data_IF_494791185532
#
_entry.id   IF_494791185532
#
_cell.length_a   1.000
_cell.length_b   1.000
_cell.length_c   1.000
_cell.angle_alpha   90.00
_cell.angle_beta   90.00
_cell.angle_gamma   90.00
#
_symmetry.space_group_name_H-M   'P 1'
#
loop_
_entity.id
_entity.type
_entity.pdbx_description
1 polymer ?
#
# COMPACT_ATOMS: atom_id res chain seq x y z
N UNK A 1 -12.59 9.11 24.64
CA UNK A 1 -13.58 8.82 24.13
C UNK A 1 -12.71 7.83 22.92
N UNK A 2 -13.26 7.58 22.54
CA UNK A 2 -12.53 6.24 21.22
C UNK A 2 -13.41 6.50 19.84
N UNK A 3 -12.64 7.57 18.90
CA UNK A 3 -13.36 7.73 17.94
C UNK A 3 -13.03 6.60 16.63
N UNK A 4 -13.48 5.47 16.41
CA UNK A 4 -13.66 4.99 15.14
C UNK A 4 -13.40 6.22 13.78
N UNK A 5 -12.47 6.12 12.85
CA UNK A 5 -12.89 6.72 11.58
C UNK A 5 -13.79 6.93 11.42
N UNK A 6 -14.52 6.52 11.31
CA UNK A 6 -16.60 6.12 10.55
C UNK A 6 -17.20 7.02 11.26
N UNK A 7 -17.05 7.59 13.06
CA UNK A 7 -17.56 8.39 13.84
C UNK A 7 -17.20 9.37 13.98
N UNK A 8 -15.43 10.21 13.84
CA UNK A 8 -15.43 10.84 13.49
C UNK A 8 -16.10 11.88 12.28
N UNK A 9 -15.70 11.26 11.28
CA UNK A 9 -16.32 11.71 9.78
C UNK A 9 -17.44 12.31 10.19
N UNK A 10 -18.39 11.89 11.16
CA UNK A 10 -19.98 12.65 11.51
C UNK A 10 -19.81 13.83 12.31
N UNK A 11 -18.63 13.98 12.93
CA UNK A 11 -18.52 15.23 13.35
C UNK A 11 -17.53 16.10 12.93
N UNK A 12 -17.20 15.88 11.95
CA UNK A 12 -16.46 16.58 11.04
C UNK A 12 -14.73 16.31 11.37
N UNK A 13 -14.37 15.61 11.86
CA UNK A 13 -13.02 15.12 11.67
C UNK A 13 -12.63 14.15 10.53
N UNK A 14 -12.14 14.83 9.92
CA UNK A 14 -11.46 14.55 8.74
C UNK A 14 -9.89 13.78 9.03
N UNK A 15 -10.10 12.96 9.28
CA UNK A 15 -8.87 11.14 9.72
C UNK A 15 -7.53 11.61 8.36
N UNK A 16 -7.12 12.83 8.27
CA UNK A 16 -5.76 13.28 7.19
C UNK A 16 -4.90 12.27 7.66
N UNK A 17 -4.62 11.06 8.26
CA UNK A 17 -3.80 10.74 8.57
C UNK A 17 -2.89 9.52 7.80
N UNK A 18 -4.11 8.50 6.81
CA UNK A 18 -3.83 7.67 5.87
C UNK A 18 -3.00 8.46 4.51
N UNK A 19 -3.53 9.76 4.49
CA UNK A 19 -3.46 10.82 3.47
C UNK A 19 -1.29 11.40 3.51
N UNK A 20 -1.74 11.74 4.71
CA UNK A 20 -0.32 12.27 4.91
C UNK A 20 0.56 10.66 5.04
N UNK A 21 0.13 10.15 5.41
CA UNK A 21 0.95 8.77 5.25
C UNK A 21 2.00 8.43 3.89
N UNK A 22 0.96 8.32 2.90
CA UNK A 22 1.33 8.09 1.55
C UNK A 22 2.10 9.32 1.41
N UNK A 23 1.30 10.93 1.32
CA UNK A 23 2.33 11.81 1.08
C UNK A 23 4.13 11.69 1.83
N UNK A 24 3.81 11.41 2.96
CA UNK A 24 5.73 11.18 3.46
C UNK A 24 6.08 10.05 2.89
N UNK A 25 5.79 8.98 2.16
CA UNK A 25 6.64 7.55 1.67
C UNK A 25 6.83 8.41 0.63
N UNK A 26 5.98 8.98 0.05
CA UNK A 26 6.51 10.27 -1.86
C UNK A 26 7.43 11.18 -1.72
N UNK A 27 7.73 11.54 -0.69
CA UNK A 27 8.80 12.51 -0.14
C UNK A 27 9.59 12.62 0.31
N UNK A 28 9.22 11.48 1.40
CA UNK A 28 11.44 10.49 1.40
C UNK A 28 11.47 10.08 0.25
N UNK A 29 10.53 9.01 -0.60
CA UNK A 29 11.39 8.20 -1.76
C UNK A 29 12.15 9.64 -2.90
N UNK A 30 11.47 10.70 -2.98
CA UNK A 30 11.80 11.67 -4.00
C UNK A 30 13.04 12.33 -3.52
N UNK A 31 12.95 12.63 -2.44
CA UNK A 31 14.43 13.15 -1.40
C UNK A 31 15.77 12.29 -1.82
N UNK A 32 15.33 10.96 -1.57
CA UNK A 32 16.52 9.71 -1.70
C UNK A 32 16.37 10.00 -2.68
N UNK A 33 15.66 9.71 -3.80
CA UNK A 33 15.77 9.08 -5.32
C UNK A 33 16.87 10.06 -5.86
N UNK A 34 16.46 11.37 -5.43
CA UNK A 34 17.73 12.56 -6.42
C UNK A 34 18.62 12.21 -5.13
N UNK A 35 18.82 11.72 -4.20
CA UNK A 35 20.39 11.99 -3.61
C UNK A 35 21.19 10.66 -4.33
N UNK A 36 20.32 9.48 -4.56
CA UNK A 36 20.89 8.37 -5.61
C UNK A 36 21.24 9.09 -6.62
N UNK A 37 20.89 10.44 -7.48
CA UNK A 37 21.46 10.92 -8.59
C UNK A 37 22.60 11.31 -8.43
N UNK A 38 22.78 11.51 -7.43
CA UNK A 38 24.58 12.28 -7.18
C UNK A 38 25.46 11.36 -7.13
N UNK A 39 25.23 9.53 -6.83
CA UNK A 39 26.07 8.62 -6.73
C UNK A 39 26.97 8.39 -8.16
N UNK A 40 27.91 7.91 -7.99
CA UNK A 40 27.92 6.48 -9.12
C UNK A 40 27.00 5.77 -9.82
N UNK A 41 26.79 5.09 -10.48
CA UNK A 41 25.77 3.90 -11.11
C UNK A 41 26.62 3.06 -10.70
N UNK A 42 28.07 3.26 -10.49
CA UNK A 42 29.06 1.63 -9.67
C UNK A 42 28.64 1.47 -8.22
N UNK A 43 27.69 0.45 -8.03
CA UNK A 43 27.78 -0.53 -6.68
C UNK A 43 26.29 0.47 -6.27
N UNK A 44 25.54 1.39 -6.80
CA UNK A 44 24.00 1.08 -7.01
C UNK A 44 22.71 -0.13 -6.85
N UNK A 45 22.27 -0.31 -6.00
CA UNK A 45 21.48 -1.30 -6.06
C UNK A 45 20.48 -1.14 -7.61
N UNK A 46 19.48 -2.27 -8.24
CA UNK A 46 19.09 -2.27 -9.49
C UNK A 46 18.10 -1.43 -9.51
N UNK A 47 16.90 -1.43 -8.20
CA UNK A 47 16.07 -0.11 -7.44
C UNK A 47 16.44 0.94 -7.30
N UNK A 48 17.62 1.04 -7.28
CA UNK A 48 18.43 2.66 -6.66
C UNK A 48 18.69 2.79 -8.15
N UNK A 49 19.00 2.43 -9.28
CA UNK A 49 19.74 2.49 -10.45
C UNK A 49 18.84 3.17 -11.28
N UNK A 50 17.47 2.43 -11.12
CA UNK A 50 16.22 2.50 -11.69
C UNK A 50 15.56 3.87 -11.59
N UNK A 51 15.55 4.24 -10.18
CA UNK A 51 14.72 5.45 -9.71
C UNK A 51 15.21 6.26 -9.02
N UNK A 52 16.71 6.66 -9.35
CA UNK A 52 17.46 7.81 -9.30
C UNK A 52 17.12 9.01 -10.43
N UNK A 53 17.25 10.15 -9.52
CA UNK A 53 16.92 11.12 -10.33
C UNK A 53 18.21 12.15 -10.43
N UNK A 54 18.39 11.84 -11.53
CA UNK A 54 19.71 12.64 -12.18
C UNK A 54 19.68 14.34 -12.02
N UNK A 55 18.16 14.52 -11.80
CA UNK A 55 17.79 16.07 -12.01
C UNK A 55 16.95 16.29 -10.79
N UNK A 56 16.96 17.43 -10.21
CA UNK A 56 15.92 18.00 -9.55
C UNK A 56 14.55 18.22 -9.83
N UNK A 57 13.45 17.76 -9.47
CA UNK A 57 12.52 17.59 -9.95
C UNK A 57 11.90 19.50 -10.22
N UNK A 58 11.27 19.86 -10.76
CA UNK A 58 10.62 21.37 -11.06
C UNK A 58 9.52 21.73 -9.47
N UNK A 59 9.29 22.58 -9.13
CA UNK A 59 8.54 22.81 -8.04
C UNK A 59 6.59 22.06 -8.58
N UNK A 60 6.07 22.00 -10.19
CA UNK A 60 5.50 21.77 -10.62
C UNK A 60 4.86 19.76 -10.60
N UNK A 61 6.55 19.57 -11.06
CA UNK A 61 6.29 18.05 -11.09
C UNK A 61 6.26 17.50 -9.91
N UNK A 62 6.90 17.70 -8.57
CA UNK A 62 6.93 17.50 -7.57
C UNK A 62 5.56 17.62 -6.73
N UNK A 63 4.67 18.47 -6.69
CA UNK A 63 3.27 19.24 -6.56
C UNK A 63 2.72 17.91 -7.06
N UNK A 64 2.90 17.58 -8.71
CA UNK A 64 1.74 17.01 -9.56
C UNK A 64 2.06 15.21 -9.16
N UNK A 65 2.87 14.89 -8.45
CA UNK A 65 3.32 13.92 -8.06
C UNK A 65 3.02 13.83 -6.62
N UNK A 66 3.07 14.82 -5.58
CA UNK A 66 2.94 14.37 -4.02
C UNK A 66 0.89 14.33 -4.52
N UNK A 67 0.17 15.00 -5.20
CA UNK A 67 -0.92 15.15 -5.43
C UNK A 67 -1.86 14.43 -6.63
N UNK A 68 -0.85 13.94 -7.39
CA UNK A 68 -1.44 13.03 -8.51
C UNK A 68 -2.86 12.35 -7.60
N UNK A 69 -4.12 12.74 -8.27
CA UNK A 69 -5.25 12.12 -8.22
C UNK A 69 -5.42 9.97 -8.46
N UNK A 70 -5.85 10.24 -7.58
CA UNK A 70 -6.05 8.68 -7.78
C UNK A 70 -5.10 7.57 -6.82
N UNK A 71 -3.99 8.92 -6.09
CA UNK A 71 -3.04 8.42 -5.26
C UNK A 71 -2.71 8.79 -3.72
N UNK A 72 -3.14 10.02 -3.97
CA UNK A 72 -3.34 10.90 -2.85
C UNK A 72 -4.12 10.36 -1.57
N UNK A 73 -5.15 9.73 -1.44
CA UNK A 73 -6.07 9.62 -0.49
C UNK A 73 -5.47 8.14 0.51
N UNK A 74 -5.23 7.34 -0.04
CA UNK A 74 -5.22 5.99 0.26
C UNK A 74 -3.69 5.21 -0.30
N UNK A 75 -3.44 5.66 -1.16
CA UNK A 75 -2.31 5.46 -2.34
C UNK A 75 -2.73 4.41 -3.68
N UNK A 76 -2.23 3.79 -4.48
CA UNK A 76 -0.59 3.71 -3.96
C UNK A 76 0.60 4.27 -4.12
N UNK A 77 1.55 4.34 -3.31
CA UNK A 77 2.84 4.80 -3.82
C UNK A 77 3.30 4.57 -4.91
N UNK A 78 3.98 5.08 -5.86
CA UNK A 78 4.61 4.79 -6.74
C UNK A 78 6.00 5.92 -6.89
N UNK A 79 6.97 5.84 -7.74
CA UNK A 79 8.36 6.43 -7.95
C UNK A 79 7.98 7.80 -8.68
N UNK A 80 8.63 8.76 -8.76
CA UNK A 80 8.78 9.80 -9.08
C UNK A 80 9.10 9.86 -10.11
N UNK A 81 10.19 9.09 -10.83
CA UNK A 81 10.77 8.68 -11.90
C UNK A 81 9.36 8.38 -13.02
N UNK A 82 8.47 7.06 -12.76
CA UNK A 82 7.71 6.74 -13.55
C UNK A 82 6.01 7.26 -13.55
N UNK A 83 6.35 8.49 -12.63
CA UNK A 83 5.43 9.70 -12.63
C UNK A 83 6.16 10.55 -13.78
N UNK A 84 7.09 10.94 -13.62
CA UNK A 84 7.53 11.83 -14.99
C UNK A 84 7.71 11.08 -16.11
N UNK A 85 8.31 10.09 -16.25
CA UNK A 85 8.39 9.51 -17.75
C UNK A 85 7.19 9.32 -18.13
N UNK A 86 5.55 9.40 -17.26
CA UNK A 86 4.40 8.96 -17.73
C UNK A 86 3.84 10.11 -18.18
N UNK A 87 4.05 11.39 -17.63
CA UNK A 87 3.62 12.66 -17.82
C UNK A 87 4.59 13.09 -18.88
N UNK A 88 6.07 12.81 -18.96
CA UNK A 88 6.54 13.54 -20.40
C UNK A 88 6.30 12.15 -21.74
N UNK A 89 5.51 11.38 -21.46
CA UNK A 89 5.52 10.15 -22.35
C UNK A 89 6.57 9.32 -22.85
N UNK A 90 7.99 9.24 -22.19
CA UNK A 90 8.44 8.30 -22.19
C UNK A 90 8.66 7.00 -21.99
N UNK A 91 9.76 5.98 -22.51
CA UNK A 91 10.11 5.19 -21.91
C UNK A 91 8.69 3.91 -22.13
N UNK A 92 8.19 3.23 -21.11
CA UNK A 92 7.28 2.49 -21.55
C UNK A 92 5.95 3.02 -22.11
N UNK A 93 5.60 4.57 -21.82
CA UNK A 93 4.74 5.54 -22.35
C UNK A 93 5.28 6.36 -23.76
N UNK A 94 5.88 5.80 -24.02
CA UNK A 94 6.69 6.19 -25.91
C UNK A 94 5.92 6.39 -26.45
N UNK A 95 4.96 5.09 -26.56
CA UNK A 95 4.52 4.06 -27.57
C UNK A 95 2.69 4.94 -26.85
N UNK A 96 1.46 4.56 -27.60
CA UNK A 96 0.41 4.49 -27.34
C UNK A 96 -0.21 3.39 -26.40
N UNK A 97 -0.75 3.91 -25.08
CA UNK A 97 -0.95 2.41 -23.88
C UNK A 97 -2.21 1.98 -24.60
N UNK A 98 -1.76 0.38 -24.27
CA UNK A 98 -3.14 -0.14 -24.92
C UNK A 98 -4.74 0.16 -24.00
N UNK A 99 -6.06 0.04 -24.52
CA UNK A 99 -7.07 1.02 -24.03
C UNK A 99 -7.22 -0.08 -21.82
N UNK A 100 -7.40 0.76 -21.38
CA UNK A 100 -7.41 0.68 -19.86
C UNK A 100 -8.52 0.54 -19.54
N UNK A 101 -9.47 0.12 -20.64
CA UNK A 101 -11.24 0.11 -20.17
C UNK A 101 -11.35 -0.73 -19.41
N UNK A 102 -11.05 -2.36 -20.29
CA UNK A 102 -11.01 -3.72 -19.12
C UNK A 102 -10.43 -3.73 -18.18
N UNK A 103 -9.22 -3.24 -18.17
CA UNK A 103 -8.16 -3.68 -16.68
C UNK A 103 -9.22 -2.68 -15.51
N UNK A 104 -9.51 -1.99 -15.67
CA UNK A 104 -10.21 -0.71 -15.28
C UNK A 104 -12.01 -1.23 -14.51
N UNK A 105 -12.42 -1.73 -15.49
CA UNK A 105 -13.57 -2.68 -15.12
C UNK A 105 -13.56 -3.58 -14.22
N UNK A 106 -12.49 -4.37 -14.34
CA UNK A 106 -11.98 -5.80 -13.13
C UNK A 106 -11.69 -4.97 -11.85
N UNK A 107 -11.12 -3.80 -11.60
CA UNK A 107 -10.62 -3.64 -10.36
C UNK A 107 -11.57 -2.69 -9.68
N UNK A 108 -12.80 -1.99 -10.57
CA UNK A 108 -14.07 -1.66 -9.96
C UNK A 108 -15.12 -2.48 -9.39
N UNK A 109 -14.99 -4.26 -10.47
CA UNK A 109 -15.97 -5.04 -10.11
C UNK A 109 -15.39 -5.43 -8.80
N UNK A 110 -14.15 -5.65 -8.54
CA UNK A 110 -13.39 -5.78 -7.41
C UNK A 110 -13.74 -5.06 -5.94
N UNK A 111 -13.52 -4.08 -6.40
CA UNK A 111 -13.58 -2.83 -5.51
C UNK A 111 -15.30 -3.21 -5.12
N UNK A 112 -16.15 -3.17 -6.16
CA UNK A 112 -17.88 -3.22 -5.66
C UNK A 112 -17.80 -4.40 -4.95
N UNK A 113 -17.11 -5.52 -5.21
CA UNK A 113 -17.50 -6.83 -4.80
C UNK A 113 -16.87 -7.01 -3.26
N UNK A 114 -16.09 -5.87 -2.44
CA UNK A 114 -15.01 -5.40 -1.16
C UNK A 114 -16.06 -5.08 -0.59
N UNK A 115 -16.71 -3.70 -1.27
CA UNK A 115 -17.71 -2.79 -0.52
C UNK A 115 -19.11 -4.05 -0.11
N UNK A 116 -19.55 -4.74 -1.29
CA UNK A 116 -20.61 -5.51 -1.02
C UNK A 116 -20.58 -6.47 0.81
N UNK A 117 -19.18 -7.13 0.70
CA UNK A 117 -19.18 -8.19 1.77
C UNK A 117 -18.55 -7.10 3.00
N UNK A 118 -17.79 -6.22 2.65
CA UNK A 118 -17.52 -5.40 3.97
C UNK A 118 -19.09 -4.88 4.65
N UNK A 119 -20.33 -4.32 3.79
CA UNK A 119 -21.40 -4.14 4.07
C UNK A 119 -22.16 -4.63 4.83
N UNK A 120 -22.11 -6.38 4.07
CA UNK A 120 -22.88 -7.48 4.59
C UNK A 120 -22.25 -7.94 6.05
N UNK A 121 -20.74 -7.85 6.63
CA UNK A 121 -20.28 -8.32 7.73
C UNK A 121 -20.36 -7.11 8.24
N UNK A 122 -19.93 -6.16 8.21
CA UNK A 122 -19.43 -5.10 9.27
C UNK A 122 -20.47 -4.94 10.43
N UNK A 123 -22.01 -5.34 10.40
CA UNK A 123 -22.53 -5.35 10.94
C UNK A 123 -23.38 -6.40 12.22
N UNK A 124 -22.52 -7.52 11.90
CA UNK A 124 -22.54 -9.19 11.99
C UNK A 124 -21.30 -9.26 13.11
N UNK A 125 -19.93 -8.21 13.03
CA UNK A 125 -18.91 -8.30 13.51
C UNK A 125 -17.91 -7.26 13.72
N UNK A 126 -18.83 -6.18 14.48
CA UNK A 126 -18.35 -4.65 14.70
C UNK A 126 -17.48 -4.74 15.55
N UNK A 127 -16.34 -4.12 15.65
CA UNK A 127 -15.27 -3.77 16.36
C UNK A 127 -15.52 -3.48 17.64
N UNK A 128 -16.62 -2.39 17.98
CA UNK A 128 -17.09 -2.37 19.03
C UNK A 128 -17.33 -3.24 19.90
N UNK A 129 -17.90 -4.45 19.68
CA UNK A 129 -18.19 -5.79 20.16
C UNK A 129 -17.12 -6.19 21.48
N UNK A 130 -15.86 -5.69 21.23
CA UNK A 130 -14.68 -5.65 22.01
C UNK A 130 -14.67 -5.17 23.44
N UNK A 131 -15.69 -3.85 22.81
CA UNK A 131 -15.35 -3.14 24.59
C UNK A 131 -16.84 -3.24 25.37
N UNK A 132 -17.87 -4.24 25.02
CA UNK A 132 -18.66 -4.74 25.06
C UNK A 132 -18.84 -5.67 26.92
N UNK A 133 -19.04 -5.52 28.02
CA UNK A 133 -19.02 -7.17 28.60
C UNK A 133 -19.35 -8.08 28.48
N UNK A 134 -20.21 -8.18 27.24
CA UNK A 134 -20.93 -9.73 26.74
C UNK A 134 -19.37 -10.41 26.09
N UNK A 135 -18.74 -9.34 25.71
CA UNK A 135 -17.24 -10.01 24.63
C UNK A 135 -16.85 -11.08 25.98
N UNK A 136 -16.70 -10.39 27.21
CA UNK A 136 -15.86 -11.05 28.27
C UNK A 136 -16.49 -12.29 28.78
N UNK A 137 -17.49 -12.34 28.66
CA UNK A 137 -18.33 -13.51 28.86
C UNK A 137 -18.06 -14.86 28.30
N UNK A 138 -17.62 -14.84 27.09
CA UNK A 138 -17.57 -15.84 25.86
C UNK A 138 -16.36 -16.56 26.30
N UNK A 139 -16.61 -18.02 25.62
CA UNK A 139 -15.47 -18.91 26.07
C UNK A 139 -14.13 -18.63 25.26
N UNK A 140 -13.03 -19.42 25.42
CA UNK A 140 -11.85 -19.13 24.81
C UNK A 140 -12.53 -19.13 23.33
N UNK A 141 -12.59 -20.27 22.64
CA UNK A 141 -13.06 -20.36 21.21
C UNK A 141 -13.94 -19.53 20.43
N UNK A 142 -15.30 -19.27 21.27
CA UNK A 142 -16.47 -18.01 20.45
C UNK A 142 -15.13 -16.64 20.33
N UNK A 143 -14.58 -16.36 21.25
CA UNK A 143 -14.27 -14.96 21.29
C UNK A 143 -12.70 -14.94 20.61
N UNK A 144 -12.22 -15.97 20.44
CA UNK A 144 -11.19 -16.35 18.72
C UNK A 144 -11.56 -16.31 17.71
N UNK A 145 -13.06 -17.20 17.53
CA UNK A 145 -13.68 -16.59 16.17
C UNK A 145 -14.03 -15.40 15.68
N UNK A 146 -15.02 -14.83 17.24
CA UNK A 146 -15.31 -13.49 16.89
C UNK A 146 -14.26 -12.51 16.29
N UNK A 147 -13.15 -12.64 17.62
CA UNK A 147 -11.36 -11.63 16.93
C UNK A 147 -10.91 -12.33 15.68
N UNK A 148 -11.31 -13.34 14.96
CA UNK A 148 -10.72 -13.96 13.46
C UNK A 148 -11.72 -12.66 12.53
N UNK A 149 -12.86 -13.08 12.74
CA UNK A 149 -13.72 -12.36 12.48
C UNK A 149 -14.18 -10.94 11.62
N UNK A 150 -13.88 -10.46 13.13
CA UNK A 150 -13.22 -8.96 13.41
C UNK A 150 -12.91 -8.83 12.02
N UNK A 151 -11.55 -9.06 12.40
CA UNK A 151 -10.29 -8.75 11.04
C UNK A 151 -10.41 -9.47 9.80
N UNK A 152 -11.29 -10.25 9.95
CA UNK A 152 -11.53 -10.49 7.94
C UNK A 152 -12.08 -9.50 7.24
N UNK A 153 -13.27 -9.19 8.32
CA UNK A 153 -14.50 -8.18 8.22
C UNK A 153 -13.51 -6.62 8.27
N UNK A 154 -12.67 -6.45 8.66
CA UNK A 154 -11.82 -4.98 8.95
C UNK A 154 -10.87 -4.84 8.02
N UNK A 155 -10.39 -6.32 7.07
CA UNK A 155 -9.23 -5.58 5.60
C UNK A 155 -10.58 -5.80 4.34
N UNK A 156 -11.99 -5.89 4.03
CA UNK A 156 -12.58 -5.77 3.24
C UNK A 156 -12.43 -4.35 2.87
N UNK A 157 -13.03 -3.48 3.82
CA UNK A 157 -12.47 -1.69 3.73
C UNK A 157 -11.47 -1.55 3.31
N UNK A 158 -10.23 -1.92 3.49
CA UNK A 158 -8.73 -1.72 2.58
C UNK A 158 -8.80 -2.27 1.67
N UNK A 159 -9.35 -3.37 0.94
CA UNK A 159 -9.46 -4.09 -0.37
C UNK A 159 -10.37 -3.39 -1.24
N UNK A 160 -11.42 -2.36 -0.41
CA UNK A 160 -12.30 -1.74 -1.40
C UNK A 160 -11.66 -0.46 -2.08
N UNK A 161 -10.42 0.30 -0.98
CA UNK A 161 -10.23 1.86 -1.13
C UNK A 161 -8.91 1.45 -2.46
N UNK A 162 -8.37 0.05 -1.82
CA UNK A 162 -7.11 0.22 -2.84
C UNK A 162 -7.15 -0.80 -4.44
N UNK A 163 -8.26 -1.17 -4.45
CA UNK A 163 -9.08 -1.51 -5.49
C UNK A 163 -9.79 -0.14 -6.51
N UNK A 164 -10.39 0.53 -5.80
CA UNK A 164 -10.84 2.06 -6.25
C UNK A 164 -9.11 2.90 -6.79
N UNK A 165 -8.51 2.96 -5.73
CA UNK A 165 -7.00 3.97 -5.74
C UNK A 165 -6.75 3.25 -7.31
N UNK A 166 -6.44 1.95 -7.34
CA UNK A 166 -5.84 1.16 -8.83
C UNK A 166 -6.65 1.24 -9.85
N UNK A 167 -8.17 1.30 -9.91
CA UNK A 167 -8.58 1.48 -11.16
C UNK A 167 -8.52 3.42 -11.63
N UNK A 168 -8.38 3.83 -10.62
CA UNK A 168 -8.50 5.39 -10.78
C UNK A 168 -6.81 5.20 -11.74
N UNK A 169 -5.96 4.66 -11.32
CA UNK A 169 -4.30 4.95 -11.68
C UNK A 169 -4.79 3.89 -12.89
N UNK A 170 -5.03 2.97 -13.05
CA UNK A 170 -5.44 2.07 -14.27
C UNK A 170 -5.66 3.56 -15.61
N UNK A 171 -7.09 3.53 -15.25
CA UNK A 171 -7.77 4.73 -15.88
C UNK A 171 -7.10 5.82 -16.63
N UNK A 172 -5.82 6.46 -15.66
CA UNK A 172 -5.20 7.68 -15.92
C UNK A 172 -4.26 7.25 -17.39
N UNK A 173 -4.01 5.79 -17.27
CA UNK A 173 -2.92 5.18 -18.06
C UNK A 173 -1.60 5.06 -16.92
N UNK A 174 -1.17 5.87 -15.70
CA UNK A 174 -0.37 5.30 -15.07
C UNK A 174 0.15 4.25 -14.70
N UNK A 175 -1.11 3.24 -15.05
CA UNK A 175 -0.74 1.61 -13.85
C UNK A 175 -0.48 0.97 -15.27
N UNK A 176 -0.25 1.34 -16.21
CA UNK A 176 0.48 0.59 -17.51
C UNK A 176 1.80 0.26 -17.00
N UNK A 177 1.86 -1.29 -16.93
CA UNK A 177 3.41 -1.95 -16.34
C UNK A 177 4.43 -3.00 -17.20
N UNK A 178 3.83 -2.46 -18.91
CA UNK A 178 4.24 -3.07 -19.87
C UNK A 178 3.61 -4.47 -20.53
N UNK A 179 4.21 -5.22 -21.27
CA UNK A 179 3.51 -6.51 -21.94
C UNK A 179 3.81 -7.54 -21.31
N UNK A 180 3.11 -8.61 -21.35
CA UNK A 180 3.37 -9.89 -21.08
C UNK A 180 4.10 -10.65 -21.99
N UNK A 181 5.07 -11.67 -21.56
CA UNK A 181 5.57 -12.83 -22.32
C UNK A 181 4.95 -13.51 -22.92
N UNK A 182 3.27 -13.41 -23.04
CA UNK A 182 2.45 -14.46 -23.80
C UNK A 182 2.54 -13.95 -25.16
N UNK A 183 1.90 -15.38 -25.78
CA UNK A 183 1.50 -14.97 -27.05
C UNK A 183 0.60 -14.94 -27.50
N UNK A 184 -0.74 -14.04 -27.75
CA UNK A 184 -0.44 -12.48 -28.18
C UNK A 184 -0.17 -12.07 -27.04
N UNK A 185 0.59 -10.76 -26.66
CA UNK A 185 1.39 -9.98 -26.00
C UNK A 185 0.14 -9.44 -25.20
N UNK A 186 -0.15 -9.67 -23.61
CA UNK A 186 -1.33 -8.85 -23.32
C UNK A 186 -0.42 -7.49 -22.31
N UNK A 187 -1.44 -6.99 -22.29
CA UNK A 187 -1.47 -5.48 -21.20
C UNK A 187 -0.89 -5.81 -20.13
N UNK A 188 -0.17 -5.80 -19.09
CA UNK A 188 0.10 -5.82 -17.51
C UNK A 188 -0.50 -4.30 -16.96
N UNK A 189 -0.98 -4.29 -16.08
CA UNK A 189 -1.84 -2.97 -15.54
C UNK A 189 -1.27 -3.13 -13.51
N UNK A 190 -0.45 -3.60 -13.45
CA UNK A 190 0.20 -4.06 -12.23
C UNK A 190 1.10 -3.33 -11.21
N UNK A 191 1.17 -1.80 -12.11
CA UNK A 191 2.51 -0.75 -11.18
C UNK A 191 1.39 -0.21 -9.98
N UNK A 192 -0.21 -0.36 -10.14
CA UNK A 192 -0.77 0.62 -9.40
C UNK A 192 -1.17 -0.53 -8.13
N UNK A 193 -1.07 -1.91 -8.64
CA UNK A 193 -1.69 -3.25 -7.63
C UNK A 193 -1.24 -2.74 -6.21
N UNK A 194 -2.06 -2.83 -5.10
CA UNK A 194 -1.63 -2.20 -3.70
C UNK A 194 -2.12 -3.94 -3.25
N UNK A 195 -3.06 -4.63 -3.97
CA UNK A 195 -3.60 -6.07 -3.04
C UNK A 195 -4.05 -7.02 -3.45
N UNK A 196 -3.51 -8.07 -3.52
CA UNK A 196 -4.04 -9.26 -4.30
C UNK A 196 -4.91 -10.06 -3.33
N UNK A 197 -6.57 -9.47 -3.32
CA UNK A 197 -7.53 -10.02 -2.45
C UNK A 197 -7.35 -11.95 -2.06
N UNK A 198 -7.19 -12.60 -3.29
CA UNK A 198 -7.29 -14.16 -3.15
C UNK A 198 -6.43 -14.43 -2.56
N UNK A 199 -4.63 -14.04 -3.12
CA UNK A 199 -3.53 -14.10 -2.68
C UNK A 199 -3.69 -13.98 -1.31
N UNK A 200 -4.22 -12.71 -0.46
CA UNK A 200 -4.40 -12.77 1.25
C UNK A 200 -4.86 -13.44 1.50
N UNK A 201 -5.98 -13.71 1.30
CA UNK A 201 -7.41 -14.28 1.95
C UNK A 201 -6.75 -16.40 1.59
N UNK A 202 -6.19 -16.46 0.61
CA UNK A 202 -6.09 -18.19 0.06
C UNK A 202 -4.31 -18.34 0.54
N UNK A 203 -3.35 -17.20 1.75
CA UNK A 203 -2.22 -17.51 1.78
C UNK A 203 -2.30 -18.64 2.82
N UNK A 204 -1.44 -19.49 2.35
CA UNK A 204 -0.59 -20.79 3.35
C UNK A 204 0.16 -20.48 4.29
N UNK A 205 0.85 -19.37 4.29
CA UNK A 205 2.21 -18.91 4.88
C UNK A 205 2.33 -17.11 5.25
N UNK A 206 2.39 -17.07 6.08
CA UNK A 206 2.65 -15.36 7.15
C UNK A 206 3.85 -14.93 6.28
N UNK A 207 4.51 -15.36 5.22
CA UNK A 207 5.80 -14.77 4.35
C UNK A 207 5.05 -14.57 2.91
N UNK A 208 4.04 -15.25 2.86
CA UNK A 208 3.55 -14.52 1.45
C UNK A 208 2.90 -13.55 1.51
N UNK A 209 2.09 -13.22 2.81
CA UNK A 209 0.97 -11.50 3.06
C UNK A 209 1.70 -10.34 2.74
N UNK A 210 2.93 -10.30 3.03
CA UNK A 210 3.68 -8.99 2.75
C UNK A 210 3.41 -8.64 1.28
N UNK A 211 3.66 -9.69 0.32
CA UNK A 211 3.81 -9.96 -0.92
C UNK A 211 2.19 -9.67 -1.55
N UNK A 212 1.68 -9.70 -1.13
CA UNK A 212 0.28 -9.85 -1.35
C UNK A 212 -1.04 -8.41 -0.65
N UNK A 213 -0.49 -8.02 0.45
CA UNK A 213 -0.92 -7.16 1.61
C UNK A 213 -0.04 -5.54 1.30
N UNK A 214 -0.66 -4.69 0.86
CA UNK A 214 -0.18 -3.41 0.52
C UNK A 214 1.58 -3.71 0.09
N UNK A 215 0.67 -3.70 -1.07
CA UNK A 215 1.92 -4.32 -1.90
C UNK A 215 3.29 -2.90 -2.30
N UNK A 216 2.60 -1.76 -2.18
CA UNK A 216 3.41 -0.83 -2.53
C UNK A 216 4.51 -0.51 -1.31
N UNK A 217 3.72 -0.02 0.08
CA UNK A 217 4.58 -0.15 0.85
C UNK A 217 5.34 -1.29 1.43
N UNK A 218 5.35 -3.13 1.07
CA UNK A 218 6.37 -3.46 1.21
C UNK A 218 7.34 -3.40 0.18
N UNK A 219 6.96 -2.87 -0.97
CA UNK A 219 8.08 -2.49 -2.09
C UNK A 219 8.80 -0.73 -1.78
N UNK A 220 8.08 -0.54 -0.94
CA UNK A 220 8.93 0.81 -0.43
C UNK A 220 9.48 0.69 0.29
N UNK A 221 9.60 -0.49 1.93
CA UNK A 221 9.90 -0.78 2.96
C UNK A 221 11.69 -1.54 1.87
N UNK A 222 10.93 -2.30 1.04
CA UNK A 222 12.38 -3.01 0.57
C UNK A 222 13.57 -2.31 -0.24
N UNK A 223 12.89 -1.07 -0.77
CA UNK A 223 13.97 -0.43 -1.67
C UNK A 223 14.36 0.42 -0.95
N UNK A 224 13.68 1.03 0.13
CA UNK A 224 14.23 2.60 0.86
C UNK A 224 14.90 2.36 2.64
N UNK A 225 14.61 0.56 3.11
CA UNK A 225 14.80 0.42 4.13
C UNK A 225 15.63 -0.88 4.48
N UNK A 226 15.23 -2.04 3.61
CA UNK A 226 15.33 -3.46 3.85
C UNK A 226 17.15 -2.91 3.09
N UNK A 227 16.65 -2.96 1.87
CA UNK A 227 18.02 -2.70 0.86
C UNK A 227 19.53 -1.98 1.31
N UNK A 228 18.33 -0.73 1.35
CA UNK A 228 19.68 0.08 2.12
C UNK A 228 20.48 -0.43 3.93
N UNK A 229 19.93 -1.29 4.27
CA UNK A 229 20.10 -1.38 5.82
C UNK A 229 22.04 -2.69 5.50
N UNK A 230 21.26 -3.41 4.27
CA UNK A 230 22.45 -4.48 3.84
C UNK A 230 23.78 -4.00 3.73
N UNK A 231 24.55 -4.42 4.00
CA UNK A 231 26.17 -3.35 3.34
C UNK A 231 26.72 -4.42 2.16
N UNK A 232 26.99 -3.32 1.46
CA UNK A 232 27.34 -4.11 -0.38
C UNK A 232 28.59 -5.12 0.00
N UNK A 233 28.12 -6.17 -0.48
CA UNK A 233 28.88 -7.59 -0.92
C UNK A 233 28.14 -8.22 0.43
N UNK A 234 27.46 -8.21 1.50
CA UNK A 234 26.99 -9.32 2.19
C UNK A 234 25.49 -9.30 1.84
N UNK A 235 25.22 -10.84 2.00
CA UNK A 235 23.87 -11.48 2.13
C UNK A 235 22.90 -10.77 3.31
N UNK A 236 22.10 -10.22 3.08
CA UNK A 236 20.48 -9.57 4.06
C UNK A 236 20.47 -10.65 5.22
N UNK A 237 20.43 -10.10 5.85
CA UNK A 237 20.13 -11.33 7.38
C UNK A 237 19.07 -11.01 8.27
N UNK A 238 18.88 -11.40 9.35
CA UNK A 238 17.59 -11.29 10.37
C UNK A 238 17.39 -10.08 10.84
N UNK A 239 19.11 -9.58 10.90
CA UNK A 239 18.48 -8.17 11.46
C UNK A 239 18.62 -6.69 10.80
N UNK A 240 18.73 -6.73 9.47
CA UNK A 240 18.20 -6.05 8.48
C UNK A 240 16.45 -6.35 8.42
N UNK A 241 15.79 -7.41 8.55
CA UNK A 241 14.64 -8.02 8.06
C UNK A 241 13.97 -7.27 9.51
N UNK A 242 14.68 -7.44 10.63
CA UNK A 242 14.04 -6.63 11.96
C UNK A 242 14.25 -5.74 12.01
N UNK A 243 15.04 -5.06 11.57
CA UNK A 243 15.27 -3.01 11.32
C UNK A 243 14.14 -3.02 10.59
N UNK A 244 13.82 -3.62 9.32
CA UNK A 244 13.00 -2.87 8.24
C UNK A 244 11.18 -3.44 9.18
N UNK A 245 11.27 -4.28 9.66
CA UNK A 245 9.98 -4.55 10.76
C UNK A 245 10.04 -3.46 11.78
N UNK A 246 10.80 -2.93 12.29
CA UNK A 246 10.83 -1.67 13.05
C UNK A 246 10.34 -0.61 12.79
N UNK A 247 11.19 -0.21 11.56
CA UNK A 247 10.56 0.87 10.92
C UNK A 247 9.12 0.71 10.65
N UNK A 248 8.58 -0.60 9.85
CA UNK A 248 7.10 -0.55 9.48
C UNK A 248 6.15 -0.30 10.64
N UNK A 249 6.86 -1.30 11.75
CA UNK A 249 6.18 -1.09 13.68
C UNK A 249 5.63 0.50 13.72
N UNK A 250 7.26 1.46 13.96
CA UNK A 250 6.98 2.63 14.29
C UNK A 250 6.24 3.31 13.42
N UNK A 251 6.11 3.16 11.87
CA UNK A 251 4.95 3.99 10.95
C UNK A 251 3.75 3.98 11.28
N UNK A 252 3.65 2.44 11.67
CA UNK A 252 1.88 2.47 12.43
C UNK A 252 1.38 2.56 13.32
N UNK A 253 2.51 2.30 14.22
CA UNK A 253 2.42 2.96 15.84
C UNK A 253 2.28 4.42 16.25
N UNK A 254 2.98 5.31 15.50
CA UNK A 254 2.35 6.46 15.84
C UNK A 254 1.78 7.11 15.12
N UNK A 255 0.89 6.49 14.35
CA UNK A 255 -0.82 7.15 13.38
C UNK A 255 -1.88 6.95 14.65
N UNK A 256 -1.65 6.04 15.61
CA UNK A 256 -2.90 5.62 16.58
C UNK A 256 -2.90 6.40 17.82
N UNK A 257 -2.22 7.12 18.20
CA UNK A 257 -1.90 7.79 19.31
C UNK A 257 -2.17 7.73 20.61
N UNK A 258 -2.22 6.17 20.52
CA UNK A 258 -2.71 5.21 22.33
C UNK A 258 -2.10 4.58 22.63
N UNK A 259 -1.14 3.92 23.11
CA UNK A 259 -0.70 2.88 23.43
C UNK A 259 -1.14 1.41 23.31
N UNK A 260 -2.40 0.96 23.55
CA UNK A 260 -3.54 0.00 23.10
C UNK A 260 -3.67 -0.03 21.80
N UNK A 261 -3.74 0.64 21.01
CA UNK A 261 -3.98 0.64 19.50
C UNK A 261 -2.23 0.05 18.97
N UNK A 262 -1.22 0.70 19.42
CA UNK A 262 -0.05 -0.02 19.01
C UNK A 262 0.06 -1.00 18.83
N UNK A 263 -0.60 -2.15 20.10
CA UNK A 263 -0.96 -3.71 20.43
C UNK A 263 -1.62 -4.14 19.53
N UNK A 264 -3.04 -3.60 18.58
CA UNK A 264 -3.66 -3.76 17.12
C UNK A 264 -3.23 -3.89 16.30
N UNK A 265 -2.69 -3.14 15.99
CA UNK A 265 -1.47 -2.02 14.74
C UNK A 265 -0.38 -2.86 14.94
N UNK A 266 0.01 -3.97 16.15
CA UNK A 266 1.24 -4.90 15.65
C UNK A 266 0.34 -5.93 15.24
N UNK A 267 -0.76 -6.05 16.50
CA UNK A 267 -1.13 -7.08 15.74
C UNK A 267 -1.85 -7.56 14.59
N UNK A 268 -2.50 -6.37 13.77
CA UNK A 268 -2.82 -6.56 12.39
C UNK A 268 -1.74 -6.66 11.33
N UNK A 269 -0.52 -5.65 11.77
CA UNK A 269 0.61 -5.87 11.03
C UNK A 269 1.51 -7.52 11.30
N UNK A 270 0.61 -8.18 12.31
CA UNK A 270 1.60 -9.02 12.47
C UNK A 270 0.50 -10.85 12.66
N UNK A 271 -0.33 -10.62 12.05
CA UNK A 271 -1.65 -11.34 11.67
C UNK A 271 -2.43 -11.50 10.65
N UNK A 272 -1.84 -10.15 9.87
CA UNK A 272 -1.93 -10.30 8.52
C UNK A 272 -0.73 -10.11 7.84
#
# INVERSE_FOLDING_TARGET
>A
MYYMSGDAWKEGGIDATGALMVLTLKIISCAINYSDGMLKEEGLRDAQKKYRLAKLPSLIEYFGYCLCCGSHFAGPVYEMKDYLEYTERKGLWASPTPSPLLPTLRALVQAGACMGLYLYLSPQFPLSRFSEPLYYEWGFWHRLFYQYMSGFTARWKYYFIWSLSEAAIIISGLGFSGWSDSSPPKAKWDRAKNVDVLGVELATSAVQLPLMWNIQVSTWLRYYVYERLVQKGKKPGFLQLLGTQTVSAVWHSYTDGNKQSAIQSSTLSWFL
#
